data_IF_918614421275
#
_entry.id   IF_918614421275
#
_cell.length_a   1.000
_cell.length_b   1.000
_cell.length_c   1.000
_cell.angle_alpha   90.00
_cell.angle_beta   90.00
_cell.angle_gamma   90.00
#
_symmetry.space_group_name_H-M   'P 1'
#
loop_
_entity.id
_entity.type
_entity.pdbx_description
1 polymer ?
#
# COMPACT_ATOMS: atom_id res chain seq x y z
N UNK A 1 -9.79 1.12 -23.91
CA UNK A 1 -9.78 0.44 -21.94
C UNK A 1 -8.82 1.06 -21.61
N UNK A 2 -8.98 1.65 -20.10
CA UNK A 2 -7.93 1.91 -19.36
C UNK A 2 -7.88 1.35 -17.67
N UNK A 3 -7.34 0.39 -17.16
CA UNK A 3 -7.55 -0.17 -16.26
C UNK A 3 -6.33 0.36 -15.08
N UNK A 4 -6.65 0.87 -13.64
CA UNK A 4 -5.79 1.61 -12.89
C UNK A 4 -5.47 0.38 -11.99
N UNK A 5 -4.56 -0.31 -12.06
CA UNK A 5 -4.28 -1.33 -10.85
C UNK A 5 -3.30 -0.91 -9.50
N UNK A 6 -3.85 -1.04 -7.86
CA UNK A 6 -3.24 -0.43 -7.16
C UNK A 6 -2.03 -1.71 -6.64
N UNK A 7 -1.06 -1.46 -6.12
CA UNK A 7 -0.13 -2.78 -5.46
C UNK A 7 -0.25 -2.71 -4.00
N UNK A 8 -0.17 -4.16 -3.67
CA UNK A 8 0.21 -4.97 -2.20
C UNK A 8 1.19 -4.30 -1.91
N UNK A 9 1.64 -4.51 -0.39
CA UNK A 9 2.63 -4.53 -0.01
C UNK A 9 3.67 -5.64 -0.16
N UNK A 10 5.15 -4.85 -0.15
CA UNK A 10 6.07 -5.62 -1.39
C UNK A 10 6.87 -4.57 -2.28
N UNK A 11 5.94 -3.40 -2.78
CA UNK A 11 5.85 -2.74 -3.70
C UNK A 11 6.43 -1.36 -3.42
N UNK A 12 6.60 -1.13 -2.04
CA UNK A 12 7.24 0.08 -1.39
C UNK A 12 8.42 0.09 -1.29
N UNK A 13 9.46 0.95 -1.79
CA UNK A 13 10.92 1.47 -2.30
C UNK A 13 11.32 2.80 -1.15
N UNK A 14 12.27 3.14 -0.46
CA UNK A 14 12.86 3.84 0.02
C UNK A 14 12.55 5.51 -0.67
N UNK A 15 11.90 6.35 -0.46
CA UNK A 15 11.65 7.51 -1.26
C UNK A 15 10.73 7.95 -2.46
N UNK A 16 10.03 6.60 -2.54
CA UNK A 16 8.43 6.32 -3.27
C UNK A 16 7.72 7.40 -3.70
N UNK A 17 7.73 8.27 -2.47
CA UNK A 17 7.09 9.74 -2.68
C UNK A 17 7.54 11.06 -3.51
N UNK A 18 9.22 11.29 -3.57
CA UNK A 18 10.07 11.86 -3.24
C UNK A 18 9.78 12.75 -4.73
N UNK A 19 9.72 11.98 -5.72
CA UNK A 19 9.27 12.72 -7.21
C UNK A 19 7.72 13.90 -7.33
N UNK A 20 6.87 13.01 -6.16
CA UNK A 20 5.30 13.34 -7.05
C UNK A 20 5.51 14.56 -5.53
N UNK A 21 6.03 14.62 -4.36
CA UNK A 21 6.36 15.81 -3.55
C UNK A 21 6.84 17.14 -4.05
N UNK A 22 7.62 17.24 -5.72
CA UNK A 22 7.88 18.46 -5.75
C UNK A 22 6.55 18.96 -6.27
N UNK A 23 5.50 18.42 -6.85
CA UNK A 23 4.04 19.56 -7.05
C UNK A 23 3.83 19.77 -5.63
N UNK A 24 3.12 21.10 -5.54
CA UNK A 24 2.14 21.25 -4.48
C UNK A 24 1.35 20.90 -3.74
N UNK A 25 0.11 20.78 -5.13
CA UNK A 25 -0.93 20.41 -4.55
C UNK A 25 -1.11 18.95 -4.01
N UNK A 26 -0.11 17.92 -4.71
CA UNK A 26 0.14 16.57 -4.44
C UNK A 26 0.62 16.84 -3.04
N UNK A 27 1.87 17.54 -3.07
CA UNK A 27 2.17 17.33 -1.38
C UNK A 27 1.11 17.87 -0.10
N UNK A 28 0.47 18.68 -0.48
CA UNK A 28 -0.84 19.59 0.72
C UNK A 28 -1.70 18.06 0.73
N UNK A 29 -2.43 17.88 -0.46
CA UNK A 29 -2.96 16.33 -0.39
C UNK A 29 -2.45 15.21 0.34
N UNK A 30 -1.32 14.83 0.62
CA UNK A 30 -0.29 13.69 1.53
C UNK A 30 -0.67 14.42 2.88
N UNK A 31 -0.30 15.89 3.17
CA UNK A 31 -0.30 16.38 4.25
C UNK A 31 -1.69 16.27 4.69
N UNK A 32 -2.94 16.14 4.01
CA UNK A 32 -4.16 15.94 4.60
C UNK A 32 -3.85 14.64 4.77
N UNK A 33 -3.65 13.33 3.76
CA UNK A 33 -3.73 12.15 4.48
C UNK A 33 -2.66 11.94 6.00
N UNK A 34 -2.20 12.44 6.04
CA UNK A 34 -0.64 12.41 7.23
C UNK A 34 -1.49 13.02 8.21
N UNK A 35 -2.34 13.58 8.18
CA UNK A 35 -3.39 14.55 9.41
C UNK A 35 -4.43 13.52 9.51
N UNK A 36 -5.17 13.02 8.45
CA UNK A 36 -6.19 11.94 9.10
C UNK A 36 -6.16 10.81 9.77
N UNK A 37 -4.44 10.31 9.76
CA UNK A 37 -4.29 9.17 10.20
C UNK A 37 -3.04 9.44 11.78
N UNK A 38 -2.70 10.76 11.24
CA UNK A 38 -1.60 10.90 12.38
C UNK A 38 -0.41 10.13 12.44
N UNK A 39 -0.04 10.03 11.53
CA UNK A 39 1.26 9.45 10.90
C UNK A 39 2.10 10.35 9.76
N UNK A 40 3.43 10.50 9.74
CA UNK A 40 4.03 11.20 8.84
C UNK A 40 4.39 10.60 7.79
N UNK A 41 3.80 10.60 6.46
CA UNK A 41 3.84 9.63 5.55
C UNK A 41 4.77 10.33 4.62
N UNK A 42 4.92 12.07 5.09
CA UNK A 42 5.96 12.48 3.93
C UNK A 42 7.62 11.80 4.23
N UNK A 43 7.87 11.85 5.39
CA UNK A 43 8.80 11.33 6.03
C UNK A 43 9.08 10.19 5.43
N UNK A 44 8.09 8.61 5.98
CA UNK A 44 8.04 7.81 5.27
C UNK A 44 7.96 7.69 4.08
N UNK A 45 7.85 7.99 3.27
CA UNK A 45 7.98 8.38 1.68
C UNK A 45 8.34 8.89 1.06
N UNK A 46 10.14 9.64 1.64
CA UNK A 46 10.84 9.98 0.97
C UNK A 46 12.33 10.02 2.06
N UNK A 47 12.12 9.70 2.92
CA UNK A 47 13.63 9.55 3.93
C UNK A 47 13.78 8.50 4.65
N UNK A 48 12.66 7.42 5.53
CA UNK A 48 12.81 6.65 6.02
C UNK A 48 13.54 5.26 4.82
N UNK A 49 14.03 4.31 6.07
CA UNK A 49 14.96 3.08 5.05
C UNK A 49 14.28 2.11 4.89
N UNK A 50 14.63 1.38 4.46
CA UNK A 50 13.55 -0.06 3.88
C UNK A 50 13.27 -0.77 5.15
N UNK A 51 14.27 -1.07 5.85
CA UNK A 51 13.60 -1.44 7.21
C UNK A 51 12.07 -0.66 8.22
N UNK A 52 12.42 0.23 7.94
CA UNK A 52 11.14 1.51 8.74
C UNK A 52 9.73 0.86 8.13
N UNK A 53 10.20 1.05 6.35
CA UNK A 53 9.12 1.07 5.59
C UNK A 53 8.03 -0.41 5.77
N UNK A 54 8.85 -0.92 6.04
CA UNK A 54 8.57 -2.32 5.88
C UNK A 54 8.17 -3.30 6.59
N UNK A 55 7.83 -2.31 7.95
CA UNK A 55 6.79 -2.82 8.97
C UNK A 55 5.46 -2.33 8.58
N UNK A 56 4.41 -3.42 8.77
CA UNK A 56 3.06 -3.39 7.94
C UNK A 56 2.36 -2.40 8.81
N UNK A 57 2.34 -1.55 10.17
CA UNK A 57 1.95 -0.38 9.90
C UNK A 57 2.02 0.94 9.08
N UNK A 58 3.79 0.85 9.01
CA UNK A 58 3.38 1.98 8.19
C UNK A 58 4.00 1.48 6.21
N UNK A 59 3.75 0.10 5.94
CA UNK A 59 4.30 0.00 4.71
C UNK A 59 2.67 0.46 4.38
N UNK A 60 1.51 -0.15 5.13
CA UNK A 60 0.35 -0.44 4.29
C UNK A 60 -0.67 1.11 4.16
N UNK A 61 -0.36 2.38 4.76
CA UNK A 61 -0.95 3.29 4.88
C UNK A 61 -0.02 4.13 3.27
N UNK A 62 1.40 4.05 3.53
CA UNK A 62 2.25 4.71 2.37
C UNK A 62 2.16 4.10 1.17
N UNK A 63 1.71 2.55 0.98
CA UNK A 63 1.27 1.98 -0.23
C UNK A 63 -0.09 2.81 -0.99
N UNK A 64 -0.93 2.76 0.01
CA UNK A 64 -2.39 3.10 -0.47
C UNK A 64 -2.40 5.16 -0.53
N UNK A 65 -1.44 5.52 0.23
CA UNK A 65 -1.12 6.80 0.33
C UNK A 65 -0.70 7.29 -1.67
N UNK A 66 0.57 6.25 -1.74
CA UNK A 66 1.39 6.23 -2.84
C UNK A 66 0.64 5.96 -4.16
N UNK A 67 -0.59 5.50 -3.65
CA UNK A 67 -1.54 4.66 -4.99
C UNK A 67 -2.33 5.99 -5.44
N UNK A 68 -2.53 6.45 -4.40
CA UNK A 68 -3.64 8.15 -4.59
C UNK A 68 -2.88 8.92 -4.86
N UNK A 69 -1.80 9.39 -4.55
CA UNK A 69 -1.21 10.24 -4.74
C UNK A 69 -0.61 10.63 -6.42
N UNK A 70 -0.09 8.92 -7.04
CA UNK A 70 -0.11 8.82 -8.34
C UNK A 70 -1.26 8.79 -9.04
N UNK A 71 -2.57 8.45 -8.64
CA UNK A 71 -3.77 8.67 -9.46
C UNK A 71 -4.27 10.17 -9.24
N UNK A 72 -4.10 11.09 -8.13
CA UNK A 72 -4.26 12.52 -8.65
C UNK A 72 -3.45 13.11 -9.72
N UNK A 73 -2.23 12.85 -9.91
CA UNK A 73 -0.78 13.05 -10.09
C UNK A 73 -1.19 12.99 -12.16
N UNK A 74 -2.14 11.71 -12.00
CA UNK A 74 -2.58 11.28 -13.64
C UNK A 74 -3.38 12.19 -13.96
N UNK A 75 -4.67 12.82 -13.51
CA UNK A 75 -5.43 14.34 -13.61
C UNK A 75 -6.66 13.51 -14.06
N UNK A 76 -7.87 14.59 -13.99
CA UNK A 76 -8.90 14.39 -14.61
C UNK A 76 -9.32 13.83 -15.91
N UNK A 77 -8.32 13.91 -16.68
CA UNK A 77 -8.20 13.89 -18.26
C UNK A 77 -8.24 11.96 -18.47
N UNK A 78 -7.68 11.37 -17.41
CA UNK A 78 -7.81 9.95 -17.02
C UNK A 78 -8.86 9.10 -17.00
N UNK A 79 -9.45 8.78 -17.97
CA UNK A 79 -10.97 8.00 -17.04
C UNK A 79 -10.32 6.57 -17.41
N UNK A 80 -11.10 5.93 -16.33
CA UNK A 80 -10.29 4.73 -16.39
C UNK A 80 -11.30 3.65 -15.94
N UNK A 81 -11.53 2.60 -16.96
CA UNK A 81 -12.63 1.62 -17.36
C UNK A 81 -13.16 0.95 -15.75
N UNK A 82 -11.92 0.46 -15.33
CA UNK A 82 -12.08 -0.25 -14.14
C UNK A 82 -11.02 0.45 -12.91
N UNK A 83 -10.99 -0.44 -11.70
CA UNK A 83 -9.80 -0.03 -10.78
C UNK A 83 -10.03 -1.31 -10.07
N UNK A 84 -8.61 -1.90 -9.61
CA UNK A 84 -8.12 -3.21 -9.24
C UNK A 84 -7.19 -3.30 -8.35
N UNK A 85 -7.05 -3.80 -7.07
CA UNK A 85 -6.01 -4.08 -6.10
C UNK A 85 -5.39 -5.46 -5.52
N UNK A 86 -4.68 -5.52 -5.29
CA UNK A 86 -3.87 -6.37 -4.85
C UNK A 86 -3.92 -6.38 -2.97
N UNK A 87 -4.32 -7.13 -2.55
CA UNK A 87 -4.41 -6.96 -0.83
C UNK A 87 -4.51 -5.64 -0.50
N UNK A 88 -3.90 -4.70 0.64
CA UNK A 88 -3.84 -3.61 0.88
C UNK A 88 -4.44 -2.33 -0.27
N UNK A 89 -3.63 -2.82 -2.03
CA UNK A 89 -4.26 -1.64 -2.86
C UNK A 89 -5.56 -1.98 -3.45
N UNK A 90 -6.10 -2.86 -2.72
CA UNK A 90 -8.06 -3.09 -3.10
C UNK A 90 -8.40 -1.69 -2.17
N UNK A 91 -7.90 -1.29 -0.96
CA UNK A 91 -8.36 -0.29 -0.45
C UNK A 91 -8.32 0.78 -0.96
N UNK A 92 -6.50 1.09 -1.90
CA UNK A 92 -7.05 2.59 -2.45
C UNK A 92 -7.55 2.29 -4.38
N UNK A 93 -7.84 0.73 -4.29
CA UNK A 93 -8.81 0.80 -5.97
C UNK A 93 -10.38 0.81 -5.47
N UNK A 94 -10.52 0.71 -4.41
CA UNK A 94 -12.10 1.31 -3.86
C UNK A 94 -12.47 2.55 -3.71
N UNK A 95 -11.45 3.38 -3.21
CA UNK A 95 -11.82 4.99 -3.32
C UNK A 95 -11.00 5.67 -4.86
N UNK A 96 -10.29 4.69 -5.46
CA UNK A 96 -10.45 5.44 -6.96
C UNK A 96 -11.59 4.94 -8.01
N UNK A 97 -12.40 4.24 -7.50
CA UNK A 97 -13.59 3.65 -7.82
C UNK A 97 -14.71 4.82 -7.46
N UNK A 98 -14.58 5.44 -6.20
CA UNK A 98 -15.31 6.54 -5.99
C UNK A 98 -16.43 5.71 -4.65
N UNK A 99 -16.16 4.59 -4.38
CA UNK A 99 -16.77 3.84 -3.60
C UNK A 99 -16.67 4.13 -2.14
N UNK A 100 -15.57 4.38 -1.59
CA UNK A 100 -14.88 5.50 -0.41
C UNK A 100 -14.41 7.25 -0.68
N UNK A 101 -14.09 7.49 0.27
CA UNK A 101 -13.45 9.00 0.26
C UNK A 101 -11.86 8.17 0.64
N UNK A 102 -10.97 9.53 -0.29
CA UNK A 102 -9.55 9.17 0.02
C UNK A 102 -8.92 8.69 1.53
N UNK A 103 -10.13 10.06 2.48
CA UNK A 103 -9.63 10.03 3.35
C UNK A 103 -10.06 8.54 4.34
N UNK A 104 -11.46 8.18 4.26
CA UNK A 104 -11.83 6.88 4.90
C UNK A 104 -10.87 5.99 4.11
N UNK A 105 -10.82 5.75 3.06
CA UNK A 105 -9.52 4.75 2.83
C UNK A 105 -7.93 4.93 3.43
N UNK A 106 -7.85 6.07 3.67
CA UNK A 106 -6.60 6.65 4.52
C UNK A 106 -6.53 5.79 6.27
N UNK A 107 -7.88 6.30 7.22
CA UNK A 107 -8.26 5.83 7.86
C UNK A 107 -8.31 3.77 8.49
N UNK A 108 -9.14 3.35 7.52
CA UNK A 108 -9.32 1.99 6.97
C UNK A 108 -7.95 1.33 7.33
N UNK A 109 -6.84 1.89 5.89
CA UNK A 109 -5.92 1.23 5.89
C UNK A 109 -4.78 1.26 7.54
N UNK A 110 -4.68 2.23 7.87
CA UNK A 110 -3.78 2.57 9.16
C UNK A 110 -4.39 1.95 9.92
N UNK A 111 -5.62 1.55 10.18
CA UNK A 111 -6.35 0.64 11.02
C UNK A 111 -5.63 -1.13 11.15
N UNK A 112 -6.30 -1.15 9.79
CA UNK A 112 -5.45 -2.58 9.05
C UNK A 112 -4.70 -2.92 9.51
N UNK A 113 -3.40 -2.04 8.89
CA UNK A 113 -2.02 -1.92 9.25
C UNK A 113 -1.57 -2.08 10.66
N UNK A 114 -1.98 -1.59 11.37
CA UNK A 114 -1.94 -1.50 13.09
C UNK A 114 -2.19 -3.28 13.04
N UNK A 115 -3.55 -3.34 12.79
CA UNK A 115 -3.89 -4.72 13.54
C UNK A 115 -3.56 -5.51 13.06
N UNK A 116 -3.12 -5.76 11.63
CA UNK A 116 -2.00 -6.93 11.03
C UNK A 116 -0.35 -7.10 11.50
N UNK A 117 -0.25 -5.94 12.21
CA UNK A 117 1.20 -5.66 12.80
C UNK A 117 1.13 -6.25 14.12
N UNK A 118 -0.25 -6.04 15.13
CA UNK A 118 -0.62 -6.73 16.01
C UNK A 118 -0.69 -8.29 16.26
N UNK A 119 -1.08 -8.60 15.00
CA UNK A 119 -1.17 -10.06 14.53
C UNK A 119 -0.26 -11.32 14.90
N UNK A 120 0.62 -10.20 13.91
CA UNK A 120 1.95 -10.85 13.66
C UNK A 120 2.83 -10.91 14.77
N UNK A 121 2.60 -9.94 15.51
CA UNK A 121 3.66 -10.21 17.02
C UNK A 121 3.15 -11.15 18.31
N UNK A 122 1.86 -11.97 17.89
CA UNK A 122 1.53 -12.40 18.78
C UNK A 122 2.75 -14.04 18.61
N UNK A 123 2.80 -14.13 17.40
CA UNK A 123 3.68 -15.34 17.32
C UNK A 123 4.59 -15.13 16.24
N UNK A 124 5.90 -15.78 16.21
CA UNK A 124 7.27 -15.62 15.20
C UNK A 124 6.36 -16.82 13.61
N UNK A 125 5.98 -15.54 12.70
CA UNK A 125 5.32 -15.98 11.66
C UNK A 125 6.01 -14.95 10.80
N UNK A 126 5.83 -15.70 9.62
CA UNK A 126 6.30 -15.17 8.23
C UNK A 126 5.58 -14.59 6.50
N UNK A 127 5.94 -14.18 5.59
CA UNK A 127 5.22 -14.63 4.73
C UNK A 127 6.30 -14.62 3.61
N UNK A 128 6.06 -15.23 2.73
CA UNK A 128 7.06 -15.57 1.42
C UNK A 128 6.30 -16.03 0.41
N UNK A 129 6.42 -15.09 -1.01
CA UNK A 129 5.93 -15.47 -2.42
C UNK A 129 6.86 -16.03 -2.88
N UNK A 130 6.62 -17.43 -3.70
CA UNK A 130 7.20 -18.58 -4.92
C UNK A 130 7.02 -17.65 -5.72
N UNK A 131 7.79 -17.55 -6.45
CA UNK A 131 7.50 -17.15 -7.71
C UNK A 131 7.98 -18.29 -8.65
N UNK A 132 6.80 -19.25 -9.92
CA UNK A 132 7.11 -20.35 -10.17
C UNK A 132 7.14 -21.50 -9.51
N UNK A 133 7.14 -22.59 -10.28
CA UNK A 133 7.49 -23.88 -10.00
C UNK A 133 6.68 -24.29 -9.72
N UNK A 134 5.99 -25.75 -9.95
CA UNK A 134 4.34 -26.80 -10.04
C UNK A 134 4.07 -26.27 -8.90
N UNK A 135 3.09 -26.19 -8.77
CA UNK A 135 2.30 -26.15 -7.44
C UNK A 135 2.16 -27.69 -6.86
N UNK A 136 2.13 -28.42 -7.25
CA UNK A 136 2.12 -29.60 -6.16
C UNK A 136 3.62 -29.65 -5.65
N UNK A 137 4.73 -29.67 -6.36
CA UNK A 137 6.03 -29.68 -5.24
C UNK A 137 6.08 -28.36 -4.50
N UNK A 138 5.45 -27.22 -4.80
CA UNK A 138 5.53 -26.47 -3.82
C UNK A 138 4.92 -26.79 -2.32
N UNK A 139 3.69 -27.45 -2.59
CA UNK A 139 2.69 -28.03 -1.73
C UNK A 139 3.18 -29.71 -0.57
N UNK A 140 3.86 -29.85 -1.33
CA UNK A 140 4.81 -31.26 -1.14
C UNK A 140 5.92 -30.66 0.18
N UNK A 141 6.58 -29.27 -0.59
CA UNK A 141 7.37 -29.05 -0.26
C UNK A 141 7.10 -28.43 1.68
N UNK A 142 6.18 -27.48 1.68
CA UNK A 142 5.47 -26.87 2.76
C UNK A 142 5.29 -27.90 3.39
N UNK A 143 4.57 -28.83 2.90
CA UNK A 143 4.33 -30.22 3.88
C UNK A 143 5.08 -30.78 4.65
N UNK A 144 6.71 -31.11 4.09
CA UNK A 144 7.55 -31.51 4.56
C UNK A 144 8.44 -30.45 5.32
N UNK A 145 8.26 -29.41 5.15
CA UNK A 145 9.05 -28.48 6.33
C UNK A 145 8.25 -28.25 7.61
N UNK A 146 6.72 -28.50 7.78
CA UNK A 146 5.87 -28.61 8.62
C UNK A 146 5.66 -27.16 8.55
N UNK A 147 5.27 -26.39 7.61
CA UNK A 147 4.64 -25.06 7.01
C UNK A 147 3.32 -24.69 7.28
#
# INVERSE_FOLDING_TARGET
>A
MLAILAPGQGSQTPGLLTAWLEDAELKKLLTSYSSAINLDLERLGTVADADEIKDTANAQPLIVAASLISAHALGSDVNASFAAGHSVGEIAAAALAGTITDIDAMKLVHLRGQEMAKAASLAPAGMAAVLGGERSVVLAAINELGL
#
